data_IF_409162549306
#
_entry.id   IF_409162549306
#
_cell.length_a   1.000
_cell.length_b   1.000
_cell.length_c   1.000
_cell.angle_alpha   90.00
_cell.angle_beta   90.00
_cell.angle_gamma   90.00
#
_symmetry.space_group_name_H-M   'P 1'
#
loop_
_entity.id
_entity.type
_entity.pdbx_description
1 polymer ?
#
# COMPACT_ATOMS: atom_id res chain seq x y z
N UNK A 1 13.24 -27.54 5.73
CA UNK A 1 11.70 -28.15 6.41
C UNK A 1 11.75 -28.76 7.29
N UNK A 2 10.95 -27.81 8.76
CA UNK A 2 10.69 -27.89 9.85
C UNK A 2 9.93 -29.08 10.40
N UNK A 3 10.21 -29.32 11.60
CA UNK A 3 9.08 -31.04 12.19
C UNK A 3 8.17 -30.63 12.97
N UNK A 4 7.32 -29.10 12.55
CA UNK A 4 6.48 -28.95 13.74
C UNK A 4 5.27 -29.69 13.55
N UNK A 5 4.50 -29.65 15.08
CA UNK A 5 3.02 -30.03 14.68
C UNK A 5 1.85 -29.34 13.49
N UNK A 6 1.12 -29.71 13.14
CA UNK A 6 0.14 -28.64 12.79
C UNK A 6 -0.66 -28.27 13.91
N UNK A 7 -1.36 -27.01 13.88
CA UNK A 7 -2.45 -27.03 14.93
C UNK A 7 -3.56 -26.83 14.32
N UNK A 8 -4.60 -27.94 14.61
CA UNK A 8 -5.19 -28.76 13.74
C UNK A 8 -6.37 -27.95 13.01
N UNK A 9 -7.07 -27.42 13.94
CA UNK A 9 -8.12 -26.26 13.67
C UNK A 9 -7.65 -25.16 13.88
N UNK A 10 -6.37 -24.14 14.41
CA UNK A 10 -5.54 -23.46 14.33
C UNK A 10 -5.48 -23.06 15.88
N UNK A 11 -4.47 -22.62 15.77
CA UNK A 11 -4.40 -21.87 17.65
C UNK A 11 -4.78 -20.01 17.61
N UNK A 12 -5.24 -19.26 16.36
CA UNK A 12 -5.17 -18.25 16.21
C UNK A 12 -6.90 -17.74 16.87
N UNK A 13 -7.23 -16.62 17.51
CA UNK A 13 -8.48 -16.24 17.85
C UNK A 13 -9.27 -16.59 16.68
N UNK A 14 -10.62 -16.62 17.14
CA UNK A 14 -12.05 -16.64 16.35
C UNK A 14 -11.70 -15.53 15.64
N UNK A 15 -11.79 -15.75 13.89
CA UNK A 15 -12.08 -14.14 13.04
C UNK A 15 -13.17 -14.31 12.96
N UNK A 16 -13.35 -12.38 13.09
CA UNK A 16 -14.77 -11.89 13.14
C UNK A 16 -14.63 -10.80 11.85
N UNK A 17 -16.00 -10.32 11.25
CA UNK A 17 -15.45 -9.33 10.22
C UNK A 17 -14.99 -9.75 8.98
N UNK A 18 -15.18 -11.27 8.43
CA UNK A 18 -15.02 -12.14 7.20
C UNK A 18 -15.63 -11.62 6.48
N UNK A 19 -17.04 -11.33 6.52
CA UNK A 19 -18.51 -11.10 5.88
C UNK A 19 -18.65 -10.31 4.58
N UNK A 20 -17.76 -9.14 4.55
CA UNK A 20 -17.58 -8.07 3.65
C UNK A 20 -16.60 -8.31 3.01
N UNK A 21 -15.85 -9.50 2.91
CA UNK A 21 -15.05 -9.96 1.55
C UNK A 21 -15.48 -11.29 1.56
N UNK A 22 -16.44 -12.04 2.02
CA UNK A 22 -17.00 -12.80 1.07
C UNK A 22 -17.22 -12.52 -0.31
N UNK A 23 -16.87 -13.41 -1.77
CA UNK A 23 -16.70 -13.39 -3.05
C UNK A 23 -18.10 -13.54 -3.52
N UNK A 24 -19.33 -12.93 -3.42
CA UNK A 24 -20.92 -13.57 -4.24
C UNK A 24 -20.79 -14.27 -5.68
N UNK A 25 -19.69 -13.75 -6.08
CA UNK A 25 -19.71 -14.44 -7.40
C UNK A 25 -17.97 -14.32 -8.03
N UNK A 26 -17.65 -15.81 -9.03
CA UNK A 26 -16.89 -15.98 -9.05
C UNK A 26 -15.86 -16.76 -8.86
N UNK A 27 -14.67 -17.17 -9.19
CA UNK A 27 -13.46 -18.18 -8.90
C UNK A 27 -12.46 -17.22 -7.64
N UNK A 28 -12.29 -17.90 -7.10
CA UNK A 28 -11.53 -17.40 -5.55
C UNK A 28 -10.67 -18.52 -5.36
N UNK A 29 -9.00 -17.76 -4.68
CA UNK A 29 -8.40 -19.04 -4.12
C UNK A 29 -8.18 -18.58 -2.89
N UNK A 30 -7.34 -18.81 -2.22
CA UNK A 30 -6.62 -18.80 0.00
C UNK A 30 -5.39 -19.64 -0.76
N UNK A 31 -4.55 -19.09 -0.53
CA UNK A 31 -3.20 -19.41 0.10
C UNK A 31 -3.08 -19.38 1.46
N UNK A 32 -2.68 -20.37 2.00
CA UNK A 32 -3.17 -20.41 3.74
C UNK A 32 -2.06 -21.85 4.31
N UNK A 33 -1.59 -21.47 5.65
CA UNK A 33 -0.81 -22.38 6.69
C UNK A 33 -1.79 -22.96 7.33
N UNK A 34 -1.36 -23.74 8.28
CA UNK A 34 -1.78 -24.66 8.64
C UNK A 34 -2.72 -25.61 8.77
N UNK A 35 -3.58 -26.54 9.55
CA UNK A 35 -4.64 -27.40 9.29
C UNK A 35 -6.35 -26.66 8.71
N UNK A 36 -7.18 -27.52 9.24
CA UNK A 36 -8.37 -27.28 8.70
C UNK A 36 -8.88 -25.83 9.03
N UNK A 37 -8.12 -24.69 9.71
CA UNK A 37 -8.76 -23.57 9.53
C UNK A 37 -8.40 -22.88 8.11
N UNK A 38 -7.76 -23.20 7.31
CA UNK A 38 -7.78 -22.64 5.67
C UNK A 38 -8.82 -23.31 5.20
N UNK A 39 -8.93 -24.53 5.71
CA UNK A 39 -10.63 -25.26 5.00
C UNK A 39 -11.85 -24.23 5.18
N UNK A 40 -11.65 -24.07 6.56
CA UNK A 40 -12.83 -23.50 6.90
C UNK A 40 -13.20 -21.63 6.57
N UNK A 41 -11.38 -21.28 6.48
CA UNK A 41 -11.46 -19.82 6.02
C UNK A 41 -11.87 -19.63 4.14
N UNK A 42 -11.60 -20.60 3.53
CA UNK A 42 -11.77 -20.85 2.01
C UNK A 42 -13.38 -20.84 1.83
N UNK A 43 -14.23 -21.98 2.79
CA UNK A 43 -15.56 -21.61 3.16
C UNK A 43 -16.26 -20.81 3.13
N UNK A 44 -15.80 -19.73 3.88
CA UNK A 44 -16.52 -19.08 4.61
C UNK A 44 -16.65 -17.95 3.32
N UNK A 45 -15.46 -17.96 2.46
CA UNK A 45 -15.00 -16.27 1.40
C UNK A 45 -15.86 -16.44 0.31
N UNK A 46 -15.83 -18.05 0.25
CA UNK A 46 -16.25 -18.60 -1.08
C UNK A 46 -17.49 -18.50 -1.74
N UNK A 47 -18.20 -18.22 -2.70
CA UNK A 47 -19.38 -18.56 -2.82
C UNK A 47 -19.96 -20.06 -3.20
N UNK A 48 -21.10 -20.88 -3.11
CA UNK A 48 -21.30 -22.14 -3.21
C UNK A 48 -21.13 -22.88 -4.82
N UNK A 49 -21.35 -21.82 -5.95
CA UNK A 49 -21.11 -21.78 -7.31
C UNK A 49 -20.07 -22.27 -7.89
N UNK A 50 -18.78 -22.43 -7.40
CA UNK A 50 -17.55 -21.89 -7.61
C UNK A 50 -16.42 -22.89 -6.63
N UNK A 51 -16.48 -24.13 -7.16
CA UNK A 51 -15.16 -24.91 -5.72
C UNK A 51 -13.85 -23.90 -5.95
N UNK A 52 -13.80 -23.52 -4.75
CA UNK A 52 -12.60 -22.65 -4.62
C UNK A 52 -11.63 -23.34 -4.58
N UNK A 53 -10.11 -22.20 -4.91
CA UNK A 53 -9.21 -22.78 -5.00
C UNK A 53 -8.31 -22.78 -3.42
N UNK A 54 -8.14 -24.20 -2.79
CA UNK A 54 -7.11 -23.81 -1.47
C UNK A 54 -5.96 -24.28 -1.93
N UNK A 55 -4.66 -23.77 -1.43
CA UNK A 55 -3.25 -23.73 -1.38
C UNK A 55 -2.91 -23.74 -0.49
N UNK A 56 -2.44 -24.91 -0.42
CA UNK A 56 -1.47 -24.58 1.16
C UNK A 56 0.24 -24.97 0.99
N UNK A 57 0.29 -23.46 1.51
CA UNK A 57 1.91 -23.63 1.36
C UNK A 57 2.57 -23.22 3.31
N UNK A 58 3.07 -24.76 3.40
CA UNK A 58 4.07 -25.26 4.77
C UNK A 58 5.23 -25.31 4.69
N UNK A 59 6.32 -25.43 5.49
CA UNK A 59 7.76 -25.57 5.87
C UNK A 59 7.58 -26.99 6.18
N UNK A 60 6.37 -26.62 7.24
CA UNK A 60 6.81 -28.27 8.07
C UNK A 60 6.19 -29.80 7.17
N UNK A 61 6.69 -30.51 7.60
CA UNK A 61 6.92 -31.56 7.13
C UNK A 61 5.35 -32.23 7.70
N UNK A 62 5.12 -32.10 8.61
CA UNK A 62 3.81 -32.94 9.52
C UNK A 62 2.37 -31.94 9.11
N UNK A 63 2.27 -30.67 8.32
CA UNK A 63 1.06 -30.16 8.23
C UNK A 63 1.13 -30.76 6.57
N UNK A 64 2.12 -30.47 5.87
CA UNK A 64 2.29 -31.18 4.16
C UNK A 64 1.67 -32.46 4.34
N UNK A 65 2.09 -33.77 5.17
CA UNK A 65 1.63 -34.81 5.50
C UNK A 65 0.57 -34.77 5.41
N UNK A 66 -0.58 -34.29 6.82
CA UNK A 66 -1.51 -34.48 7.52
C UNK A 66 -2.29 -33.79 5.93
N UNK A 67 -2.52 -33.20 5.32
CA UNK A 67 -3.00 -32.70 4.12
C UNK A 67 -3.32 -33.60 3.04
N UNK A 68 -1.92 -34.48 2.60
CA UNK A 68 -1.97 -35.64 1.73
C UNK A 68 -2.94 -36.56 2.60
N UNK A 69 -2.58 -36.82 3.38
CA UNK A 69 -3.60 -38.49 3.96
C UNK A 69 -4.94 -37.47 4.29
N UNK A 70 -5.31 -36.46 4.44
CA UNK A 70 -6.40 -36.16 4.64
C UNK A 70 -7.51 -35.77 2.82
N UNK A 71 -6.33 -35.86 2.32
CA UNK A 71 -7.01 -35.65 0.81
C UNK A 71 -7.16 -37.10 -0.07
N UNK A 72 -6.67 -37.68 0.40
CA UNK A 72 -6.07 -39.52 0.22
C UNK A 72 -7.44 -40.06 0.99
N UNK A 73 -7.95 -39.26 2.18
CA UNK A 73 -9.06 -39.98 2.62
C UNK A 73 -10.17 -39.76 1.99
N UNK A 74 -9.98 -38.73 1.60
CA UNK A 74 -11.33 -37.96 1.02
C UNK A 74 -11.48 -38.58 -0.53
N UNK A 75 -10.69 -38.78 -1.08
CA UNK A 75 -10.57 -39.55 -2.59
C UNK A 75 -11.20 -40.94 -2.62
N UNK A 76 -10.53 -41.68 -0.98
CA UNK A 76 -10.94 -43.38 -0.88
C UNK A 76 -12.12 -43.57 -0.07
N UNK A 77 -12.90 -42.68 0.53
CA UNK A 77 -14.18 -43.08 1.29
C UNK A 77 -15.50 -42.96 0.58
N UNK A 78 -16.33 -43.12 0.68
CA UNK A 78 -17.34 -42.77 0.09
C UNK A 78 -18.26 -41.49 1.07
N UNK A 79 -18.42 -40.84 0.27
CA UNK A 79 -18.73 -39.42 1.27
C UNK A 79 -19.99 -39.94 2.52
N UNK A 80 -20.78 -40.89 2.41
CA UNK A 80 -21.48 -40.93 3.07
C UNK A 80 -20.73 -41.05 4.52
N UNK A 81 -19.96 -41.66 4.57
CA UNK A 81 -18.78 -42.56 5.63
C UNK A 81 -18.24 -41.87 5.78
N UNK A 82 -17.54 -40.91 5.29
CA UNK A 82 -16.08 -39.40 5.33
C UNK A 82 -16.51 -39.48 6.92
N UNK A 83 -17.38 -38.94 7.60
CA UNK A 83 -17.65 -38.36 9.21
C UNK A 83 -16.79 -39.56 10.10
N UNK A 84 -17.06 -40.71 9.96
CA UNK A 84 -16.93 -41.76 11.09
C UNK A 84 -14.92 -41.82 10.52
N UNK A 85 -14.85 -41.79 9.23
CA UNK A 85 -13.56 -42.20 8.77
C UNK A 85 -12.50 -41.40 9.17
N UNK A 86 -12.96 -40.12 8.82
CA UNK A 86 -12.33 -38.53 9.45
C UNK A 86 -11.77 -39.14 11.36
N UNK A 87 -13.03 -39.43 12.18
CA UNK A 87 -12.51 -39.67 13.62
C UNK A 87 -11.87 -40.53 13.27
N UNK A 88 -11.99 -41.93 12.26
CA UNK A 88 -10.50 -43.04 12.95
C UNK A 88 -9.45 -42.45 12.37
N UNK A 89 -9.09 -41.65 10.93
CA UNK A 89 -7.78 -41.16 10.67
C UNK A 89 -7.47 -40.19 11.52
N UNK A 90 -7.53 -39.21 12.53
CA UNK A 90 -7.36 -38.63 14.01
C UNK A 90 -6.90 -39.07 14.49
N UNK A 91 -7.18 -40.35 15.26
CA UNK A 91 -6.81 -41.55 15.85
C UNK A 91 -5.71 -42.16 15.28
N UNK A 92 -5.30 -42.29 14.17
CA UNK A 92 -4.36 -43.58 13.64
C UNK A 92 -3.00 -42.25 12.91
N UNK A 93 -3.15 -40.92 13.22
CA UNK A 93 -2.08 -39.88 12.63
C UNK A 93 -2.12 -38.84 13.98
N UNK A 94 -2.73 -39.10 14.98
CA UNK A 94 -2.52 -38.18 16.21
C UNK A 94 -0.68 -37.49 15.85
N UNK A 95 -0.14 -38.15 15.98
CA UNK A 95 1.26 -37.70 15.71
C UNK A 95 1.41 -36.79 15.07
N UNK A 96 1.10 -36.21 14.14
CA UNK A 96 1.14 -34.98 13.18
C UNK A 96 0.47 -33.69 13.32
N UNK A 97 -0.73 -33.86 14.32
CA UNK A 97 -1.29 -32.53 14.24
C UNK A 97 -1.03 -32.40 16.22
N UNK A 98 -1.60 -31.34 16.85
CA UNK A 98 -1.66 -30.42 17.88
C UNK A 98 -3.75 -29.96 18.03
N UNK A 99 -3.95 -30.22 19.13
CA UNK A 99 -5.28 -29.92 19.52
C UNK A 99 -4.73 -28.72 21.25
N UNK A 100 -5.67 -27.33 20.85
CA UNK A 100 -5.56 -26.81 21.27
C UNK A 100 -6.27 -26.86 22.93
N UNK A 101 -6.54 -27.79 23.70
CA UNK A 101 -7.24 -28.64 24.52
C UNK A 101 -6.27 -27.72 25.94
N UNK A 102 -5.53 -27.26 25.98
CA UNK A 102 -4.54 -26.51 27.33
C UNK A 102 -4.44 -24.76 26.94
N UNK A 103 -4.48 -23.96 25.69
CA UNK A 103 -4.79 -22.55 25.86
C UNK A 103 -6.16 -22.00 25.86
N UNK A 104 -6.89 -22.11 26.97
CA UNK A 104 -7.84 -21.26 27.42
C UNK A 104 -7.97 -20.03 28.54
N UNK A 105 -6.95 -19.13 27.19
CA UNK A 105 -7.32 -17.79 28.09
C UNK A 105 -9.19 -17.17 27.62
N UNK A 106 -9.81 -17.46 28.83
CA UNK A 106 -10.81 -16.96 29.02
C UNK A 106 -11.36 -15.73 28.54
N UNK A 107 -10.17 -14.76 28.20
CA UNK A 107 -10.45 -13.57 27.23
C UNK A 107 -10.37 -13.54 25.70
N UNK A 108 -9.95 -14.87 25.84
CA UNK A 108 -9.74 -15.14 23.56
C UNK A 108 -10.96 -16.42 23.16
N UNK A 109 -11.42 -15.28 23.02
CA UNK A 109 -12.73 -16.65 21.96
C UNK A 109 -11.93 -17.39 20.76
N UNK A 110 -11.87 -18.42 21.05
CA UNK A 110 -11.16 -19.58 20.00
C UNK A 110 -12.32 -20.05 19.42
N UNK A 111 -12.78 -20.65 17.90
CA UNK A 111 -12.97 -21.67 17.27
C UNK A 111 -13.30 -23.08 17.94
N UNK A 112 -14.11 -24.17 17.90
CA UNK A 112 -14.25 -25.30 18.51
C UNK A 112 -13.02 -26.09 18.16
N UNK A 113 -11.99 -25.98 18.98
CA UNK A 113 -10.94 -26.62 19.06
C UNK A 113 -11.11 -28.06 18.69
N UNK A 114 -12.02 -28.77 18.64
CA UNK A 114 -12.20 -30.09 18.95
C UNK A 114 -12.65 -30.60 17.38
N UNK A 115 -11.85 -31.47 16.53
CA UNK A 115 -11.39 -31.45 15.17
C UNK A 115 -12.51 -32.07 14.53
N UNK A 116 -12.84 -33.17 15.03
CA UNK A 116 -14.71 -33.67 14.68
C UNK A 116 -15.32 -33.25 14.55
N UNK A 117 -16.02 -32.15 15.69
CA UNK A 117 -16.97 -31.05 15.72
C UNK A 117 -16.89 -29.44 14.92
N UNK A 118 -15.50 -29.56 15.05
CA UNK A 118 -14.99 -28.56 13.86
C UNK A 118 -15.48 -28.92 12.39
N UNK A 119 -14.98 -29.63 11.98
CA UNK A 119 -15.21 -30.46 10.42
C UNK A 119 -16.97 -30.52 10.12
N UNK A 120 -17.03 -31.56 11.04
CA UNK A 120 -18.88 -31.48 11.12
C UNK A 120 -19.73 -30.22 11.04
N UNK A 121 -19.43 -29.45 11.91
CA UNK A 121 -19.95 -27.89 11.73
C UNK A 121 -20.00 -27.26 10.43
N UNK A 122 -18.54 -27.72 9.70
CA UNK A 122 -18.18 -27.19 7.86
C UNK A 122 -19.46 -27.64 7.00
N UNK A 123 -19.27 -29.09 7.89
CA UNK A 123 -20.07 -29.70 6.56
C UNK A 123 -21.73 -29.82 6.88
N UNK A 124 -22.49 -28.94 8.09
CA UNK A 124 -23.42 -28.68 8.36
C UNK A 124 -23.77 -27.76 7.63
N UNK A 125 -22.70 -26.42 7.58
CA UNK A 125 -22.57 -25.18 7.08
C UNK A 125 -22.85 -25.38 5.73
N UNK A 126 -22.15 -26.04 5.21
CA UNK A 126 -21.27 -25.48 3.35
C UNK A 126 -21.66 -27.21 2.64
N UNK A 127 -22.31 -28.05 3.44
CA UNK A 127 -22.08 -29.62 2.79
C UNK A 127 -21.46 -30.41 2.18
N UNK A 128 -21.66 -31.60 2.59
CA UNK A 128 -20.51 -32.59 2.52
C UNK A 128 -19.91 -32.26 0.78
N UNK A 129 -20.87 -32.47 -0.33
CA UNK A 129 -19.82 -32.78 -1.59
C UNK A 129 -18.69 -31.48 -2.07
N UNK A 130 -19.45 -30.63 -1.01
CA UNK A 130 -18.73 -28.90 -1.15
C UNK A 130 -17.53 -29.36 -0.66
N UNK A 131 -17.71 -29.42 0.63
CA UNK A 131 -16.18 -29.72 1.53
C UNK A 131 -15.14 -30.51 1.36
N UNK A 132 -16.25 -31.75 0.83
CA UNK A 132 -15.01 -32.89 0.06
C UNK A 132 -14.65 -32.30 -1.24
N UNK A 133 -14.94 -31.84 -1.94
CA UNK A 133 -14.44 -30.84 -3.14
C UNK A 133 -13.54 -30.08 -2.97
N UNK A 134 -13.17 -28.82 -2.00
CA UNK A 134 -12.12 -27.89 -1.31
C UNK A 134 -10.90 -29.42 -1.12
N UNK A 135 -11.12 -30.31 -0.24
CA UNK A 135 -10.40 -30.78 0.55
C UNK A 135 -9.54 -31.74 -0.96
N UNK A 136 -10.26 -32.36 -2.01
CA UNK A 136 -9.73 -33.38 -2.54
C UNK A 136 -9.09 -32.36 -3.96
N UNK A 137 -9.62 -31.20 -4.01
CA UNK A 137 -9.09 -30.20 -5.33
C UNK A 137 -7.64 -29.71 -4.44
N UNK A 138 -7.63 -29.56 -3.52
CA UNK A 138 -6.30 -28.99 -2.47
C UNK A 138 -4.49 -29.03 -3.20
N UNK A 139 -4.47 -27.98 -3.36
CA UNK A 139 -2.74 -27.99 -3.77
C UNK A 139 -1.96 -28.14 -2.69
N UNK A 140 -1.00 -28.71 -2.59
CA UNK A 140 0.21 -28.72 -1.35
C UNK A 140 0.87 -28.86 -1.43
N UNK A 141 1.99 -27.57 -1.24
CA UNK A 141 3.34 -27.14 -1.64
C UNK A 141 4.53 -26.75 -0.61
N UNK A 142 5.00 -27.41 -0.21
CA UNK A 142 6.63 -27.75 1.47
C UNK A 142 7.60 -26.71 0.76
N UNK A 143 6.88 -25.73 1.03
CA UNK A 143 7.78 -24.61 1.18
C UNK A 143 7.67 -23.25 1.70
N UNK A 144 8.78 -22.56 2.08
CA UNK A 144 8.91 -21.43 3.22
C UNK A 144 8.06 -20.56 2.59
N UNK A 145 6.80 -19.36 3.44
CA UNK A 145 6.71 -18.10 3.19
C UNK A 145 7.59 -17.54 2.86
N UNK A 146 9.10 -17.33 2.92
CA UNK A 146 9.85 -16.54 2.60
C UNK A 146 10.32 -16.98 1.23
N UNK A 147 10.01 -17.40 0.31
CA UNK A 147 10.25 -17.65 -0.66
C UNK A 147 9.49 -16.92 -1.70
N UNK A 148 9.59 -15.59 -2.38
CA UNK A 148 9.07 -14.79 -3.24
C UNK A 148 8.65 -15.08 -4.48
N UNK A 149 9.50 -16.18 -5.05
CA UNK A 149 9.23 -16.41 -6.65
C UNK A 149 8.16 -17.38 -6.40
N UNK A 150 8.22 -17.99 -5.30
CA UNK A 150 6.78 -18.67 -5.24
C UNK A 150 5.39 -18.32 -5.36
N UNK A 151 5.39 -17.14 -4.73
CA UNK A 151 3.99 -16.34 -5.09
C UNK A 151 3.69 -15.67 -6.19
N UNK A 152 4.97 -15.21 -6.76
CA UNK A 152 4.61 -15.02 -7.71
C UNK A 152 4.12 -15.92 -8.67
N UNK A 153 4.74 -16.98 -8.95
CA UNK A 153 4.17 -18.16 -9.54
C UNK A 153 2.79 -18.48 -9.14
N UNK A 154 2.27 -18.55 -7.91
CA UNK A 154 1.12 -18.95 -7.82
C UNK A 154 0.20 -18.11 -8.35
N UNK A 155 0.89 -16.76 -7.86
CA UNK A 155 0.06 -15.68 -8.67
C UNK A 155 -0.30 -15.66 -10.22
N UNK A 156 0.83 -15.92 -10.99
CA UNK A 156 0.65 -15.69 -12.38
C UNK A 156 -0.46 -17.18 -12.91
N UNK A 157 -0.33 -18.53 -12.23
CA UNK A 157 -0.89 -19.66 -12.32
C UNK A 157 -2.35 -19.34 -12.01
N UNK A 158 -2.90 -18.58 -10.99
CA UNK A 158 -4.04 -18.11 -10.45
C UNK A 158 -4.89 -17.18 -11.61
N UNK A 159 -4.26 -16.37 -12.08
CA UNK A 159 -4.71 -16.13 -13.14
C UNK A 159 -4.90 -16.08 -14.07
N UNK A 160 -4.08 -17.24 -14.92
CA UNK A 160 -4.27 -17.97 -16.43
C UNK A 160 -5.37 -18.71 -16.06
N UNK A 161 -5.66 -19.08 -14.92
CA UNK A 161 -7.00 -19.85 -14.76
C UNK A 161 -8.09 -19.12 -14.33
N UNK A 162 -7.91 -17.95 -14.77
CA UNK A 162 -9.57 -16.67 -14.31
C UNK A 162 -9.58 -16.80 -13.24
N UNK A 163 -8.88 -16.63 -12.07
CA UNK A 163 -9.15 -16.49 -10.57
C UNK A 163 -8.79 -15.01 -9.92
N UNK A 164 -10.10 -14.44 -10.09
CA UNK A 164 -10.06 -12.71 -9.46
C UNK A 164 -9.68 -12.50 -8.37
N UNK A 165 -9.92 -13.01 -7.59
CA UNK A 165 -9.90 -13.12 -6.40
C UNK A 165 -9.14 -13.78 -5.41
N UNK A 166 -7.91 -13.62 -4.54
CA UNK A 166 -6.75 -14.25 -4.03
C UNK A 166 -7.00 -13.91 -2.57
N UNK A 167 -6.74 -14.55 -1.55
CA UNK A 167 -6.67 -14.36 -0.34
C UNK A 167 -5.36 -15.19 0.74
N UNK A 168 -4.44 -14.61 1.40
CA UNK A 168 -4.00 -15.42 2.06
C UNK A 168 -3.90 -15.63 3.52
N UNK A 169 -3.86 -16.54 3.97
CA UNK A 169 -3.72 -16.70 5.84
C UNK A 169 -2.75 -17.06 6.08
N UNK A 170 -1.60 -16.37 6.09
CA UNK A 170 -0.44 -16.44 7.00
C UNK A 170 -0.42 -17.18 8.42
N UNK A 171 -1.47 -17.18 8.95
CA UNK A 171 -1.62 -16.91 10.85
C UNK A 171 -0.28 -16.03 11.07
N UNK A 172 0.07 -16.75 11.93
CA UNK A 172 1.50 -15.96 13.23
C UNK A 172 2.24 -16.01 12.45
N UNK A 173 3.00 -16.51 11.36
CA UNK A 173 4.26 -16.97 10.87
C UNK A 173 4.90 -15.65 10.76
N UNK A 174 4.78 -14.10 10.47
CA UNK A 174 5.30 -13.27 10.16
C UNK A 174 5.64 -12.82 11.70
N UNK A 175 4.81 -13.17 12.66
CA UNK A 175 5.40 -13.00 14.37
C UNK A 175 5.99 -13.85 15.28
N UNK A 176 6.32 -14.86 14.33
CA UNK A 176 6.94 -16.12 14.87
C UNK A 176 8.44 -16.37 14.59
N UNK A 177 8.70 -15.64 13.32
CA UNK A 177 10.06 -15.41 12.85
C UNK A 177 11.01 -14.19 13.10
N UNK A 178 12.26 -14.59 12.88
CA UNK A 178 12.99 -13.15 12.93
C UNK A 178 12.91 -12.29 11.60
N UNK A 179 13.44 -11.06 12.05
CA UNK A 179 13.14 -9.62 11.27
C UNK A 179 13.64 -9.77 9.55
N UNK A 180 14.42 -10.91 9.45
CA UNK A 180 14.73 -10.56 8.25
C UNK A 180 13.87 -11.77 7.51
N UNK A 181 13.60 -12.51 7.96
CA UNK A 181 12.44 -13.51 7.69
C UNK A 181 10.91 -13.18 7.72
N UNK A 182 10.64 -11.93 8.39
CA UNK A 182 9.23 -11.56 8.42
C UNK A 182 9.81 -10.84 7.16
N UNK A 183 10.76 -9.81 6.97
CA UNK A 183 10.61 -8.74 5.92
C UNK A 183 10.17 -9.67 4.39
N UNK A 184 11.04 -10.77 4.35
CA UNK A 184 10.51 -11.76 3.33
C UNK A 184 9.48 -12.62 3.38
N UNK A 185 8.60 -13.12 4.08
CA UNK A 185 6.69 -13.04 4.26
C UNK A 185 6.30 -11.85 3.82
N UNK A 186 6.23 -11.16 4.52
CA UNK A 186 5.52 -9.74 4.09
C UNK A 186 6.08 -9.39 2.47
N UNK A 187 7.09 -9.65 1.71
CA UNK A 187 7.57 -9.34 0.40
C UNK A 187 6.76 -10.10 -0.34
N UNK A 188 6.72 -11.58 -0.10
CA UNK A 188 5.88 -12.47 -0.60
C UNK A 188 4.62 -12.11 -0.72
N UNK A 189 4.04 -12.17 0.44
CA UNK A 189 2.18 -11.02 0.28
C UNK A 189 2.38 -10.47 -0.27
N UNK A 190 3.15 -9.45 -0.42
CA UNK A 190 2.95 -8.01 -1.30
C UNK A 190 2.52 -8.38 -2.20
N UNK A 191 4.01 -9.16 -3.08
CA UNK A 191 3.99 -9.30 -4.44
C UNK A 191 3.22 -10.52 -4.98
N UNK A 192 2.42 -11.02 -4.17
CA UNK A 192 1.46 -11.83 -4.25
C UNK A 192 -0.03 -11.21 -4.87
N UNK A 193 -0.35 -10.16 -3.71
CA UNK A 193 -1.49 -9.09 -3.90
C UNK A 193 -2.50 -9.72 -4.03
N UNK A 194 -2.71 -10.18 -2.75
CA UNK A 194 -4.15 -10.55 -2.50
C UNK A 194 -4.93 -9.76 -2.08
N UNK A 195 -6.06 -9.75 -2.38
CA UNK A 195 -7.65 -8.95 -1.75
C UNK A 195 -7.53 -8.93 -0.16
N UNK A 196 -6.98 -9.66 0.30
CA UNK A 196 -7.06 -9.90 1.71
C UNK A 196 -6.06 -10.93 2.27
N UNK A 197 -4.83 -10.77 3.17
CA UNK A 197 -4.34 -10.84 4.11
C UNK A 197 -4.42 -11.19 5.58
N UNK A 198 -4.96 -12.16 6.14
CA UNK A 198 -5.64 -12.66 7.14
C UNK A 198 -4.34 -13.21 8.15
N UNK A 199 -3.84 -12.47 8.83
CA UNK A 199 -2.68 -12.65 9.74
C UNK A 199 -2.88 -12.36 11.30
N UNK A 200 -2.04 -13.12 12.30
CA UNK A 200 -2.34 -13.03 13.63
C UNK A 200 -1.03 -12.94 14.47
N UNK A 201 -0.99 -12.01 15.23
CA UNK A 201 0.25 -11.36 16.30
C UNK A 201 0.51 -12.53 16.70
N UNK A 202 1.33 -12.71 17.78
CA UNK A 202 2.10 -13.39 18.74
C UNK A 202 2.71 -12.82 19.98
N UNK A 203 1.44 -12.73 21.28
CA UNK A 203 2.25 -12.23 22.19
C UNK A 203 2.44 -13.04 23.20
N UNK A 204 3.71 -13.76 23.72
CA UNK A 204 4.39 -14.47 25.01
C UNK A 204 3.68 -16.09 23.94
N UNK A 205 4.46 -16.16 23.04
CA UNK A 205 4.63 -17.25 22.02
C UNK A 205 2.75 -17.36 21.27
N UNK A 206 1.49 -16.57 22.00
CA UNK A 206 0.22 -17.59 21.63
C UNK A 206 -0.13 -16.23 20.88
N UNK A 207 -0.77 -16.36 19.67
CA UNK A 207 -2.32 -15.49 19.03
C UNK A 207 -3.20 -15.12 20.10
N UNK A 208 -2.85 -13.93 20.19
CA UNK A 208 -4.33 -12.88 20.73
C UNK A 208 -4.90 -12.04 19.97
N UNK A 209 -4.43 -11.98 18.87
CA UNK A 209 -5.51 -10.64 17.64
C UNK A 209 -5.14 -11.31 16.40
N UNK A 210 -5.86 -11.20 15.85
CA UNK A 210 -6.08 -11.05 14.38
C UNK A 210 -6.76 -9.80 13.48
N UNK A 211 -5.78 -9.61 12.83
CA UNK A 211 -5.28 -8.23 11.54
C UNK A 211 -6.11 -9.03 10.36
N UNK A 212 -7.39 -8.07 9.93
CA UNK A 212 -7.60 -7.84 8.13
C UNK A 212 -6.73 -6.99 7.46
N UNK A 213 -5.54 -7.58 6.75
CA UNK A 213 -5.08 -6.75 6.54
C UNK A 213 -5.48 -6.83 4.48
N UNK A 214 -6.43 -5.68 4.25
CA UNK A 214 -6.14 -5.81 3.01
C UNK A 214 -5.17 -4.91 2.22
N UNK A 215 -4.02 -5.76 1.73
CA UNK A 215 -2.94 -5.27 0.79
C UNK A 215 -3.61 -3.88 0.03
N UNK A 216 -2.98 -3.41 0.88
CA UNK A 216 -3.06 -1.50 0.28
C UNK A 216 -2.37 -1.36 -0.97
N UNK A 217 -3.40 -0.79 -2.30
CA UNK A 217 -2.80 -0.67 -3.04
C UNK A 217 -1.24 0.08 -3.23
N UNK A 218 -0.47 0.03 -3.54
CA UNK A 218 0.81 0.59 -3.57
C UNK A 218 0.68 2.20 -2.73
N UNK A 219 -0.33 2.46 -3.47
CA UNK A 219 -0.60 4.00 -3.23
C UNK A 219 -1.24 4.41 -1.97
N UNK A 220 -1.78 3.37 -1.70
CA UNK A 220 -2.29 3.25 0.26
C UNK A 220 -1.33 3.00 1.31
N UNK A 221 -0.66 2.22 1.15
CA UNK A 221 0.57 1.68 2.30
C UNK A 221 1.72 2.64 2.84
N UNK A 222 1.91 3.50 1.33
CA UNK A 222 2.90 4.62 1.53
C UNK A 222 2.10 5.73 2.34
N UNK A 223 1.37 6.19 2.04
CA UNK A 223 0.55 7.57 2.17
C UNK A 223 -0.24 7.23 4.20
N UNK A 224 -0.40 5.77 4.53
CA UNK A 224 -0.86 5.30 5.64
C UNK A 224 0.50 5.38 6.55
N UNK A 225 1.81 4.91 6.65
CA UNK A 225 2.96 5.09 6.70
C UNK A 225 3.55 6.48 7.01
N UNK A 226 3.48 7.36 6.63
CA UNK A 226 3.06 8.97 7.00
C UNK A 226 2.21 9.16 7.88
N UNK A 227 2.01 10.12 8.88
CA UNK A 227 0.48 10.02 9.68
C UNK A 227 -0.12 11.08 9.38
N UNK A 228 -0.68 11.21 8.14
CA UNK A 228 -1.60 12.49 7.54
C UNK A 228 -2.55 12.97 8.84
N UNK A 229 -2.74 12.52 9.29
CA UNK A 229 -3.09 13.22 11.31
C UNK A 229 -1.77 14.34 11.49
N UNK A 230 -1.03 13.41 11.75
CA UNK A 230 0.07 14.45 11.82
C UNK A 230 1.08 15.29 11.34
N UNK A 231 1.22 15.34 9.97
CA UNK A 231 0.98 16.18 8.86
C UNK A 231 -0.12 17.41 8.57
N UNK A 232 -1.46 16.66 9.11
CA UNK A 232 -2.00 17.66 8.95
C UNK A 232 -2.53 18.29 10.11
N UNK A 233 -1.82 18.55 11.54
CA UNK A 233 -1.70 19.34 12.23
C UNK A 233 -0.72 19.57 12.58
N UNK A 234 0.53 19.77 11.30
CA UNK A 234 1.86 20.60 11.13
C UNK A 234 0.92 21.33 10.60
N UNK A 235 -0.02 21.21 9.58
CA UNK A 235 -0.79 22.27 8.40
C UNK A 235 -1.53 23.36 8.78
N UNK A 236 -1.25 24.69 9.12
CA UNK A 236 -2.27 25.82 9.91
C UNK A 236 -2.75 26.22 8.18
N UNK A 237 -3.87 26.27 8.46
CA UNK A 237 -4.73 26.60 6.79
C UNK A 237 -5.00 27.85 6.62
N UNK A 238 -4.70 28.69 7.70
CA UNK A 238 -5.33 30.24 7.40
C UNK A 238 -4.63 31.31 6.55
N UNK A 239 -3.39 31.25 6.64
CA UNK A 239 -3.01 32.18 5.88
C UNK A 239 -2.69 32.20 4.28
N UNK A 240 -2.79 30.86 3.89
CA UNK A 240 -3.43 30.76 2.22
C UNK A 240 -4.65 31.20 2.04
N UNK A 241 -5.92 31.08 3.00
CA UNK A 241 -6.73 31.07 2.15
C UNK A 241 -7.18 33.25 2.58
N UNK A 242 -6.11 33.67 3.63
CA UNK A 242 -6.42 34.74 3.54
C UNK A 242 -5.39 35.57 2.08
N UNK A 243 -4.56 35.21 1.71
CA UNK A 243 -3.98 35.69 0.11
C UNK A 243 -4.82 35.40 -0.67
N UNK A 244 -5.59 34.43 -0.74
CA UNK A 244 -6.88 34.51 -1.99
C UNK A 244 -7.91 35.43 -1.73
N UNK A 245 -8.36 35.13 -0.79
CA UNK A 245 -9.59 36.42 -0.34
C UNK A 245 -8.67 37.75 -0.63
N UNK A 246 -7.54 38.24 -0.26
CA UNK A 246 -7.01 39.82 -0.61
C UNK A 246 -6.86 39.60 -2.20
N UNK A 247 -6.59 38.48 -2.85
CA UNK A 247 -7.00 38.59 -4.57
C UNK A 247 -8.10 38.10 -4.92
N UNK A 248 -8.79 38.04 -4.57
CA UNK A 248 -10.35 37.58 -5.01
C UNK A 248 -10.74 38.30 -6.20
N UNK A 249 -11.45 38.58 -7.24
CA UNK A 249 -11.68 38.77 -8.66
C UNK A 249 -10.66 39.41 -9.29
N UNK A 250 -9.44 39.30 -8.97
CA UNK A 250 -8.58 39.61 -9.93
C UNK A 250 -8.53 38.78 -10.94
N UNK A 251 -8.12 39.36 -12.32
CA UNK A 251 -7.75 38.59 -13.19
C UNK A 251 -6.47 38.61 -13.26
N UNK A 252 -6.30 36.92 -13.83
CA UNK A 252 -4.91 36.62 -13.73
C UNK A 252 -4.26 35.76 -14.95
N UNK A 253 -3.26 35.88 -15.72
CA UNK A 253 -2.65 35.29 -16.38
C UNK A 253 -1.41 34.29 -16.05
N UNK A 254 -2.03 33.22 -16.29
CA UNK A 254 -1.06 31.64 -16.13
C UNK A 254 0.54 31.81 -16.20
N UNK A 255 0.60 32.11 -17.70
CA UNK A 255 1.96 32.62 -17.95
C UNK A 255 2.96 33.30 -17.29
N UNK A 256 2.01 34.51 -17.59
CA UNK A 256 2.88 35.68 -16.44
C UNK A 256 3.23 35.43 -15.33
N UNK A 257 2.23 34.96 -14.59
CA UNK A 257 2.04 33.95 -13.22
C UNK A 257 3.49 33.13 -13.14
N UNK A 258 3.33 32.26 -14.11
CA UNK A 258 4.42 31.59 -14.26
C UNK A 258 5.81 31.74 -14.61
N UNK A 259 6.16 32.41 -15.16
CA UNK A 259 6.88 33.22 -15.27
C UNK A 259 7.38 33.71 -14.30
N UNK A 260 6.79 34.56 -13.82
CA UNK A 260 7.21 35.09 -12.24
C UNK A 260 8.09 34.14 -10.96
N UNK A 261 7.09 33.19 -10.90
CA UNK A 261 7.48 32.44 -10.01
C UNK A 261 9.05 31.20 -10.59
N UNK A 262 9.25 30.73 -11.78
CA UNK A 262 10.42 30.78 -12.43
C UNK A 262 11.74 31.74 -12.25
N UNK A 263 11.18 33.00 -12.28
CA UNK A 263 12.49 34.20 -12.41
C UNK A 263 12.86 33.97 -10.91
N UNK A 264 11.93 33.75 -10.06
CA UNK A 264 12.09 34.06 -8.77
C UNK A 264 13.21 32.86 -8.25
N UNK A 265 13.26 31.72 -8.76
CA UNK A 265 14.01 30.82 -8.57
C UNK A 265 15.43 31.14 -8.25
N UNK A 266 16.30 30.89 -7.52
CA UNK A 266 17.68 31.04 -7.72
C UNK A 266 18.66 30.26 -8.98
N UNK A 267 19.40 31.14 -9.26
CA UNK A 267 20.50 29.85 -10.62
C UNK A 267 21.64 29.02 -9.69
N UNK A 268 21.73 30.14 -8.36
CA UNK A 268 22.88 28.77 -7.39
C UNK A 268 22.37 29.33 -6.37
N UNK A 269 21.92 29.00 -5.47
CA UNK A 269 21.70 29.46 -3.79
C UNK A 269 22.75 28.48 -3.13
N UNK A 270 24.01 28.91 -2.42
CA UNK A 270 24.84 28.39 -1.40
C UNK A 270 24.10 27.29 -0.37
N UNK A 271 23.05 27.79 0.07
CA UNK A 271 22.63 27.09 0.97
C UNK A 271 21.66 25.83 0.63
N UNK A 272 21.76 25.04 -0.91
CA UNK A 272 20.96 24.02 -1.46
C UNK A 272 22.29 23.32 -1.69
N UNK A 273 22.47 22.45 -1.69
CA UNK A 273 23.60 21.23 -1.84
C UNK A 273 23.56 21.73 -3.68
N UNK A 274 24.33 20.81 -4.49
CA UNK A 274 25.10 20.60 -5.49
C UNK A 274 23.92 20.43 -6.55
N UNK A 275 23.14 19.14 -6.23
CA UNK A 275 22.65 18.32 -7.05
C UNK A 275 20.94 19.10 -7.02
N UNK A 276 20.80 19.87 -5.97
CA UNK A 276 19.25 21.00 -5.57
C UNK A 276 19.65 22.20 -7.00
N UNK A 277 20.74 22.73 -6.87
CA UNK A 277 20.96 23.85 -7.80
C UNK A 277 20.86 23.47 -9.01
N UNK A 278 21.56 22.08 -9.10
CA UNK A 278 21.52 21.48 -10.69
C UNK A 278 19.92 21.43 -11.13
N UNK A 279 18.90 20.23 -10.46
CA UNK A 279 18.00 20.44 -10.54
C UNK A 279 16.70 21.59 -11.08
N UNK A 280 17.36 22.45 -10.20
CA UNK A 280 16.80 23.76 -10.43
C UNK A 280 16.86 24.64 -11.53
N UNK A 281 18.27 24.37 -11.68
CA UNK A 281 18.74 24.96 -13.34
C UNK A 281 18.67 24.52 -14.62
N UNK A 282 18.28 23.35 -14.60
CA UNK A 282 17.78 22.02 -15.33
C UNK A 282 16.35 22.35 -15.97
N UNK A 283 15.53 22.52 -14.47
CA UNK A 283 13.86 22.84 -14.24
C UNK A 283 13.78 24.56 -15.48
N UNK A 284 14.66 25.33 -15.09
CA UNK A 284 14.84 26.50 -15.37
C UNK A 284 14.87 26.41 -17.09
N UNK A 285 16.08 25.73 -17.69
CA UNK A 285 15.99 25.35 -19.03
C UNK A 285 15.17 24.95 -19.90
N UNK A 286 14.58 23.43 -18.79
CA UNK A 286 13.61 23.18 -19.57
C UNK A 286 12.46 24.07 -19.98
N UNK A 287 11.83 24.62 -18.85
CA UNK A 287 11.06 26.03 -19.04
C UNK A 287 10.72 26.91 -20.39
N UNK A 288 11.95 27.17 -19.93
CA UNK A 288 12.56 28.43 -21.23
C UNK A 288 12.13 27.49 -22.99
N UNK A 289 12.47 26.45 -22.65
CA UNK A 289 12.38 25.30 -23.92
C UNK A 289 10.81 25.22 -24.27
N UNK A 290 9.67 25.06 -23.33
CA UNK A 290 8.64 24.89 -23.07
C UNK A 290 8.02 26.51 -24.10
N UNK A 291 8.57 27.45 -23.10
CA UNK A 291 7.98 28.27 -23.38
C UNK A 291 7.92 29.16 -24.87
N UNK A 292 9.34 28.58 -25.56
CA UNK A 292 9.91 28.96 -26.64
C UNK A 292 8.80 28.08 -27.53
N UNK A 293 7.82 26.95 -27.47
CA UNK A 293 7.23 26.31 -28.16
C UNK A 293 5.90 26.27 -28.34
N UNK A 294 4.97 25.76 -29.36
CA UNK A 294 3.22 26.10 -29.34
C UNK A 294 2.64 25.00 -29.06
N UNK A 295 3.34 24.11 -28.33
CA UNK A 295 2.80 22.20 -27.99
C UNK A 295 0.99 22.72 -27.37
N UNK A 296 0.73 21.34 -27.40
CA UNK A 296 -0.85 21.20 -27.07
C UNK A 296 -0.01 21.00 -25.43
N UNK A 297 -0.99 20.98 -24.46
CA UNK A 297 -0.80 20.75 -23.28
C UNK A 297 0.31 22.07 -22.36
N UNK A 298 0.86 22.89 -23.29
CA UNK A 298 1.79 23.77 -22.68
C UNK A 298 1.84 23.95 -21.46
N UNK A 299 0.64 24.82 -20.86
CA UNK A 299 0.68 25.37 -19.58
C UNK A 299 0.53 24.27 -18.86
N UNK A 300 -0.12 22.90 -18.77
CA UNK A 300 0.24 22.06 -18.06
C UNK A 300 1.32 21.74 -17.42
N UNK A 301 2.46 21.35 -18.74
CA UNK A 301 3.87 20.97 -18.56
C UNK A 301 4.19 21.96 -18.38
N UNK A 302 4.23 23.35 -18.40
CA UNK A 302 4.70 24.50 -17.21
C UNK A 302 4.98 24.21 -15.49
N UNK A 303 3.27 23.71 -15.51
CA UNK A 303 2.97 23.57 -14.15
C UNK A 303 2.99 22.70 -13.66
N UNK A 304 3.17 21.68 -14.33
CA UNK A 304 3.70 20.37 -13.85
C UNK A 304 5.41 20.41 -13.58
N UNK A 305 5.81 20.87 -14.65
CA UNK A 305 7.42 20.63 -14.44
C UNK A 305 7.79 21.94 -13.01
N UNK A 306 7.22 22.81 -12.86
CA UNK A 306 7.42 23.50 -11.40
C UNK A 306 7.38 22.97 -10.18
N UNK A 307 5.86 22.34 -10.55
CA UNK A 307 5.29 21.53 -9.03
C UNK A 307 6.54 20.79 -8.55
N UNK A 308 6.01 19.54 -10.06
CA UNK A 308 7.30 18.69 -9.40
C UNK A 308 8.96 18.71 -9.37
N UNK A 309 9.10 19.78 -10.08
CA UNK A 309 10.56 20.22 -10.43
C UNK A 309 11.19 21.02 -8.65
N UNK A 310 10.20 21.60 -8.19
CA UNK A 310 10.43 22.15 -6.61
C UNK A 310 10.37 21.11 -5.70
N UNK A 311 9.10 20.20 -5.58
CA UNK A 311 9.15 19.28 -4.73
C UNK A 311 10.03 17.71 -4.99
N UNK A 312 10.62 17.37 -6.33
CA UNK A 312 11.94 16.89 -6.23
C UNK A 312 12.98 17.45 -6.06
N UNK A 313 13.36 18.69 -6.19
CA UNK A 313 14.25 19.29 -5.32
C UNK A 313 14.72 19.11 -3.73
N UNK A 314 13.42 19.55 -3.20
CA UNK A 314 13.52 19.22 -1.76
C UNK A 314 13.67 18.21 -1.21
N UNK A 315 13.40 16.73 -1.96
CA UNK A 315 13.97 14.77 -2.16
C UNK A 315 15.25 14.84 -1.90
N UNK A 316 15.71 15.77 -2.96
CA UNK A 316 17.26 15.59 -3.35
C UNK A 316 18.07 16.09 -2.38
N UNK A 317 17.92 17.55 -1.82
CA UNK A 317 18.54 18.56 -1.07
C UNK A 317 19.32 17.42 0.53
N UNK A 318 20.13 16.46 -0.02
CA UNK A 318 20.33 16.06 1.19
C UNK A 318 21.43 17.24 2.34
N UNK A 319 22.04 17.76 2.41
CA UNK A 319 22.46 18.08 3.12
C UNK A 319 22.35 19.52 4.22
N UNK A 320 20.72 19.33 3.61
CA UNK A 320 19.82 20.23 5.24
C UNK A 320 18.87 19.09 5.66
N UNK A 321 18.31 18.50 4.63
CA UNK A 321 16.82 17.07 4.92
C UNK A 321 17.37 16.05 5.46
N UNK A 322 18.54 15.61 5.34
CA UNK A 322 19.21 14.47 5.91
C UNK A 322 18.97 14.66 7.85
N UNK A 323 19.70 15.93 7.96
CA UNK A 323 20.03 15.97 9.57
C UNK A 323 18.86 16.71 10.08
N UNK A 324 17.71 17.43 9.78
CA UNK A 324 17.12 19.16 10.59
C UNK A 324 15.79 18.83 10.16
N UNK A 325 14.99 18.51 9.26
CA UNK A 325 13.79 18.54 9.04
C UNK A 325 12.90 17.56 10.28
N UNK A 326 12.01 17.67 10.26
CA UNK A 326 11.06 16.73 10.81
C UNK A 326 10.84 15.35 9.87
N UNK A 327 10.88 13.88 10.52
CA UNK A 327 11.10 12.74 9.80
C UNK A 327 10.13 12.25 9.16
N UNK A 328 8.95 12.90 9.18
CA UNK A 328 7.89 12.76 8.83
C UNK A 328 7.30 13.20 7.77
N UNK A 329 8.06 14.95 7.40
CA UNK A 329 7.49 15.45 6.32
C UNK A 329 8.63 15.16 5.27
N UNK A 330 9.68 14.48 5.77
CA UNK A 330 10.43 14.16 5.46
C UNK A 330 10.26 13.29 4.36
N UNK A 331 9.93 11.83 5.01
CA UNK A 331 9.20 10.86 4.52
C UNK A 331 8.11 11.15 3.28
N UNK A 332 7.55 11.72 3.45
CA UNK A 332 6.50 12.57 2.69
C UNK A 332 6.80 13.08 1.28
N UNK A 333 7.80 13.79 1.27
CA UNK A 333 7.66 14.00 -0.32
C UNK A 333 8.70 13.18 -1.05
N UNK A 334 9.79 12.53 -0.19
CA UNK A 334 10.58 11.81 -0.34
C UNK A 334 9.91 10.18 -0.99
N UNK A 335 8.78 9.99 -0.10
CA UNK A 335 7.62 9.12 -0.95
C UNK A 335 6.87 9.52 -2.01
N UNK A 336 6.08 10.81 -2.16
CA UNK A 336 5.56 11.16 -2.91
C UNK A 336 6.33 11.37 -4.71
N UNK A 337 7.33 11.79 -4.61
CA UNK A 337 8.80 11.80 -5.54
C UNK A 337 8.49 10.28 -6.10
N UNK A 338 8.90 9.06 -4.79
CA UNK A 338 9.56 7.41 -5.61
C UNK A 338 8.33 7.01 -6.02
N UNK A 339 6.92 7.38 -5.04
CA UNK A 339 5.70 6.74 -6.07
C UNK A 339 5.35 7.05 -7.64
N UNK A 340 6.15 7.96 -7.99
CA UNK A 340 5.91 8.03 -9.78
C UNK A 340 6.20 6.92 -10.45
N UNK A 341 7.52 6.24 -10.24
CA UNK A 341 8.24 5.06 -10.86
C UNK A 341 8.40 4.03 -10.01
N UNK A 342 7.68 3.96 -9.30
CA UNK A 342 7.70 2.36 -7.78
C UNK A 342 8.87 1.92 -7.80
N UNK A 343 9.75 3.08 -7.50
CA UNK A 343 11.16 2.76 -7.64
C UNK A 343 11.24 2.78 -5.68
N UNK A 344 12.17 2.01 -5.31
CA UNK A 344 12.96 1.89 -3.68
C UNK A 344 13.08 3.63 -3.23
N UNK A 345 12.74 4.10 -2.16
CA UNK A 345 13.21 5.20 -1.50
C UNK A 345 14.80 5.27 -1.30
N UNK A 346 15.38 4.29 -1.41
CA UNK A 346 16.43 4.09 -1.28
C UNK A 346 17.76 4.53 -2.21
N UNK A 347 16.64 4.49 -3.42
CA UNK A 347 17.56 4.77 -5.16
C UNK A 347 17.27 5.75 -5.34
N UNK A 348 16.35 7.00 -4.75
CA UNK A 348 16.49 8.45 -5.16
C UNK A 348 17.65 9.05 -5.96
N UNK A 349 18.74 8.66 -5.49
CA UNK A 349 20.06 9.10 -6.19
C UNK A 349 20.59 8.22 -7.42
N UNK A 350 19.94 7.14 -8.05
CA UNK A 350 19.69 5.77 -8.78
C UNK A 350 19.00 6.34 -9.70
N UNK A 351 17.86 7.04 -8.85
CA UNK A 351 16.87 7.26 -10.34
C UNK A 351 17.36 8.87 -10.96
N UNK A 352 18.31 9.41 -10.53
CA UNK A 352 18.85 10.05 -11.08
C UNK A 352 20.10 10.08 -12.31
N UNK A 353 19.73 8.87 -12.56
CA UNK A 353 20.51 8.09 -13.51
C UNK A 353 21.34 9.55 -14.72
N UNK A 354 22.26 9.65 -15.01
CA UNK A 354 23.06 10.49 -15.78
C UNK A 354 22.15 11.07 -17.12
N UNK A 355 21.11 11.49 -17.37
CA UNK A 355 20.08 11.91 -18.32
C UNK A 355 19.67 13.36 -17.41
N UNK A 356 19.15 13.10 -16.11
CA UNK A 356 18.89 14.22 -15.22
C UNK A 356 20.16 15.35 -15.03
N UNK A 357 21.21 14.41 -14.58
CA UNK A 357 22.92 15.57 -14.53
C UNK A 357 23.18 15.76 -15.79
N UNK A 358 23.18 15.53 -17.06
CA UNK A 358 23.95 15.61 -18.12
C UNK A 358 22.61 15.89 -19.22
N UNK A 359 21.66 16.53 -19.03
CA UNK A 359 20.53 17.74 -18.96
C UNK A 359 19.52 17.69 -20.14
N UNK A 360 18.84 16.08 -20.57
CA UNK A 360 18.10 15.43 -21.37
C UNK A 360 16.73 15.28 -21.67
N UNK A 361 15.84 15.04 -20.23
CA UNK A 361 14.73 14.88 -20.22
C UNK A 361 14.14 16.01 -18.83
N UNK A 362 13.08 16.69 -18.78
CA UNK A 362 12.40 17.13 -17.71
C UNK A 362 10.98 16.23 -17.51
N UNK A 363 10.95 15.20 -18.27
CA UNK A 363 9.60 14.38 -18.59
C UNK A 363 9.46 14.24 -16.86
N UNK A 364 10.55 13.42 -16.31
CA UNK A 364 10.49 13.05 -14.85
C UNK A 364 9.72 13.82 -14.06
N UNK A 365 10.45 15.17 -14.14
CA UNK A 365 9.78 16.28 -12.90
C UNK A 365 8.23 16.39 -13.62
N UNK A 366 8.03 16.35 -14.77
CA UNK A 366 6.38 16.66 -15.09
C UNK A 366 5.80 15.26 -14.33
N UNK A 367 6.08 14.19 -14.56
CA UNK A 367 5.76 13.19 -13.93
C UNK A 367 5.41 13.35 -12.62
N UNK A 368 6.17 13.74 -11.85
CA UNK A 368 5.93 13.62 -10.07
C UNK A 368 4.74 15.14 -10.42
N UNK A 369 5.28 16.02 -10.96
CA UNK A 369 4.24 17.22 -11.17
C UNK A 369 2.83 16.37 -11.63
N UNK A 370 2.57 15.83 -12.19
CA UNK A 370 1.18 15.44 -12.93
C UNK A 370 1.05 14.33 -11.35
N UNK A 371 1.27 13.43 -10.88
CA UNK A 371 1.34 12.93 -9.89
C UNK A 371 0.55 13.59 -8.56
N UNK A 372 1.38 15.09 -8.17
CA UNK A 372 1.29 15.93 -7.34
C UNK A 372 -0.43 16.53 -7.55
N UNK A 373 -0.60 16.83 -8.73
CA UNK A 373 -1.57 17.79 -9.14
C UNK A 373 -2.91 16.64 -9.20
N UNK A 374 -2.83 15.71 -9.48
CA UNK A 374 -3.95 14.29 -9.51
C UNK A 374 -4.42 13.76 -7.92
N UNK A 375 -3.57 14.17 -6.76
CA UNK A 375 -3.63 13.60 -5.68
C UNK A 375 -3.91 14.78 -4.42
N UNK A 376 -3.54 15.78 -4.76
CA UNK A 376 -3.30 16.95 -3.69
C UNK A 376 -4.13 18.35 -4.17
N UNK A 377 -4.64 18.87 -2.55
CA UNK A 377 -5.54 19.78 -2.51
C UNK A 377 -4.18 20.90 -2.71
N UNK A 378 -4.62 22.31 -3.40
CA UNK A 378 -4.02 23.23 -3.02
C UNK A 378 -3.10 23.98 -1.15
N UNK A 379 -4.35 24.06 -0.61
CA UNK A 379 -3.81 24.12 0.61
C UNK A 379 -2.85 23.11 0.98
N UNK A 380 -2.81 22.61 0.79
CA UNK A 380 -1.86 21.08 1.43
C UNK A 380 -0.21 21.78 0.64
N UNK A 381 -0.18 21.74 -0.68
CA UNK A 381 0.91 22.17 -1.39
C UNK A 381 1.11 23.57 -1.16
N UNK A 382 0.97 24.55 -0.45
CA UNK A 382 1.08 26.05 0.09
C UNK A 382 1.69 25.71 1.16
N UNK A 383 1.59 24.58 2.25
CA UNK A 383 1.81 24.15 3.80
C UNK A 383 3.09 23.67 2.95
N UNK A 384 3.34 22.90 2.32
CA UNK A 384 4.66 22.61 2.16
C UNK A 384 5.63 23.28 1.26
N UNK A 385 5.49 24.46 0.68
CA UNK A 385 6.01 24.89 -0.29
C UNK A 385 6.63 26.16 0.99
N UNK A 386 5.60 26.79 2.15
CA UNK A 386 5.75 27.74 3.25
C UNK A 386 6.48 27.21 4.33
N UNK A 387 6.54 25.87 5.08
CA UNK A 387 6.74 25.39 6.09
C UNK A 387 8.87 25.96 6.40
N UNK A 388 8.88 26.84 6.88
CA UNK A 388 10.00 27.41 7.78
C UNK A 388 10.98 25.86 7.89
N UNK A 389 12.34 25.93 7.11
CA UNK A 389 12.78 24.82 7.32
C UNK A 389 14.15 25.57 8.20
N UNK A 390 14.59 24.71 9.33
CA UNK A 390 16.02 24.91 10.05
C UNK A 390 17.09 24.78 9.44
N UNK A 391 17.36 25.32 8.97
CA UNK A 391 18.51 24.88 8.13
C UNK A 391 20.38 24.72 8.77
N UNK A 392 19.93 25.26 10.50
CA UNK A 392 20.86 24.92 11.06
C UNK A 392 21.46 26.46 11.76
N UNK A 393 22.63 26.77 12.02
CA UNK A 393 23.15 28.28 12.44
C UNK A 393 22.46 29.45 11.62
N UNK A 394 21.33 29.65 12.43
CA UNK A 394 20.34 31.61 11.43
C UNK A 394 19.17 30.75 11.73
N UNK A 395 18.39 32.39 11.30
CA UNK A 395 17.05 32.03 11.30
C UNK A 395 16.56 30.95 10.37
N UNK A 396 15.38 30.53 10.70
CA UNK A 396 14.43 29.27 9.84
C UNK A 396 13.81 30.07 8.61
N UNK A 397 14.35 29.35 7.60
CA UNK A 397 13.84 30.00 6.14
C UNK A 397 12.97 29.28 5.57
N UNK A 398 12.11 29.44 4.66
CA UNK A 398 11.52 28.31 3.34
C UNK A 398 12.76 28.17 2.72
N UNK A 399 12.17 27.22 1.69
CA UNK A 399 12.87 26.25 1.22
C UNK A 399 13.15 27.34 -0.01
N UNK A 400 12.28 28.55 -0.77
CA UNK A 400 12.88 29.04 -2.08
C UNK A 400 12.54 30.53 -1.25
N UNK A 401 13.03 31.16 -0.30
CA UNK A 401 12.77 32.40 0.31
C UNK A 401 12.78 32.92 -0.42
N UNK A 402 12.80 33.64 -1.87
CA UNK A 402 12.71 34.07 -3.02
C UNK A 402 11.09 34.28 -3.71
N UNK A 403 10.56 33.04 -3.06
CA UNK A 403 9.05 32.75 -3.96
C UNK A 403 8.16 33.32 -3.54
N UNK A 404 7.44 34.53 -4.38
CA UNK A 404 6.44 34.98 -4.05
C UNK A 404 5.24 34.22 -3.54
N UNK A 405 5.05 34.86 -2.20
CA UNK A 405 3.70 33.90 -1.35
C UNK A 405 2.26 34.00 -1.94
N UNK A 406 2.55 35.38 -2.68
CA UNK A 406 1.09 35.55 -3.36
C UNK A 406 0.83 35.01 -4.68
N UNK A 407 1.94 34.62 -5.29
CA UNK A 407 1.93 34.04 -6.56
C UNK A 407 1.76 32.39 -6.66
N UNK A 408 2.65 32.08 -5.32
CA UNK A 408 2.29 30.91 -5.29
C UNK A 408 0.86 30.26 -4.77
N UNK A 409 0.40 31.11 -4.05
CA UNK A 409 -1.19 31.06 -3.70
C UNK A 409 -1.93 31.04 -4.94
N UNK A 410 -1.68 31.87 -5.81
CA UNK A 410 -2.44 32.09 -7.00
C UNK A 410 -2.62 30.49 -8.02
N UNK A 411 -0.92 30.20 -7.95
CA UNK A 411 -1.22 28.98 -8.84
C UNK A 411 -1.65 28.30 -8.17
N UNK A 412 -1.45 27.60 -6.90
CA UNK A 412 -2.34 26.51 -6.17
C UNK A 412 -3.75 26.57 -6.38
N UNK A 413 -4.38 28.02 -5.81
CA UNK A 413 -5.78 28.02 -6.98
C UNK A 413 -5.99 27.85 -7.68
N UNK A 414 -5.51 28.22 -8.73
CA UNK A 414 -5.67 28.03 -10.33
C UNK A 414 -5.93 26.37 -10.64
N UNK A 415 -4.90 25.76 -9.77
CA UNK A 415 -4.95 23.94 -9.98
C UNK A 415 -5.83 23.54 -9.63
N UNK A 416 -6.45 23.91 -8.45
CA UNK A 416 -8.02 23.61 -7.58
C UNK A 416 -9.07 23.87 -8.37
N UNK A 417 -8.78 25.12 -9.22
CA UNK A 417 -10.18 25.58 -9.70
C UNK A 417 -10.43 25.19 -11.44
N UNK A 418 -9.02 24.33 -11.76
CA UNK A 418 -8.83 24.30 -13.38
C UNK A 418 -8.72 22.71 -13.16
N UNK A 419 -8.19 21.76 -12.22
CA UNK A 419 -8.02 20.60 -12.67
C UNK A 419 -7.97 19.75 -13.20
N UNK A 420 -9.86 19.91 -14.19
CA UNK A 420 -9.96 19.19 -15.60
C UNK A 420 -9.40 19.94 -16.81
N UNK A 421 -8.98 20.92 -16.45
CA UNK A 421 -8.24 22.11 -18.05
C UNK A 421 -6.96 22.78 -17.58
N UNK A 422 -6.07 22.63 -17.29
CA UNK A 422 -4.92 23.43 -17.09
C UNK A 422 -4.61 24.24 -18.09
N UNK A 423 -5.21 24.72 -19.25
CA UNK A 423 -4.51 25.19 -20.44
C UNK A 423 -5.33 26.17 -20.38
N UNK A 424 -6.53 26.95 -19.46
CA UNK A 424 -6.93 28.04 -19.34
C UNK A 424 -5.72 29.26 -19.14
N UNK A 425 -5.98 30.60 -19.93
CA UNK A 425 -4.09 31.19 -19.84
C UNK A 425 -4.55 32.44 -18.86
N UNK A 426 -6.38 32.78 -18.96
CA UNK A 426 -6.73 34.37 -17.85
C UNK A 426 -7.78 33.33 -16.95
N UNK A 427 -7.83 33.52 -15.77
CA UNK A 427 -8.58 33.31 -14.66
C UNK A 427 -8.54 34.15 -13.99
N UNK A 428 -10.02 33.86 -13.41
CA UNK A 428 -10.27 35.07 -12.12
C UNK A 428 -10.12 34.57 -11.20
N UNK A 429 -9.73 35.15 -10.18
CA UNK A 429 -9.21 34.69 -8.54
C UNK A 429 -10.61 34.43 -7.51
N UNK A 430 -11.11 33.49 -7.73
CA UNK A 430 -12.55 32.91 -7.01
C UNK A 430 -12.06 32.70 -5.37
N UNK A 431 -12.58 33.14 -4.25
CA UNK A 431 -12.52 32.76 -2.91
C UNK A 431 -12.99 31.66 -2.91
N UNK A 432 -12.13 30.95 -2.07
CA UNK A 432 -12.92 29.31 -1.77
C UNK A 432 -14.59 29.20 -1.32
N UNK A 433 -15.54 29.24 -2.15
CA UNK A 433 -16.95 29.34 -1.49
C UNK A 433 -17.16 28.26 -0.99
N UNK A 434 -18.10 28.76 -0.02
CA UNK A 434 -18.98 27.82 0.86
C UNK A 434 -19.94 27.27 0.21
N UNK A 435 -20.00 26.92 -1.33
CA UNK A 435 -20.95 26.11 -1.93
C UNK A 435 -20.95 24.78 -2.17
N UNK A 436 -20.52 24.28 -1.15
CA UNK A 436 -20.45 22.58 -0.55
C UNK A 436 -21.64 22.35 0.49
N UNK A 437 -23.09 22.64 -0.05
CA UNK A 437 -23.91 22.48 1.01
C UNK A 437 -23.74 21.49 2.24
N UNK A 438 -22.75 21.80 3.02
CA UNK A 438 -22.73 21.28 4.40
C UNK A 438 -24.62 21.84 5.59
N UNK A 439 -25.77 21.13 5.22
CA UNK A 439 -26.41 20.85 6.40
C UNK A 439 -25.37 20.21 7.59
N UNK A 440 -25.81 21.53 8.63
CA UNK A 440 -25.31 21.30 10.06
C UNK A 440 -25.76 19.76 10.89
#
# INVERSE_FOLDING_TARGET
MTYESAWLVGNDPKIEGLESYATPTGKIALVGTSGLRSLGLICELANQENIPKLIIVDNSIKVIRFWRLLRDLAEKVAPENFQTSFESFLQEHSSLFKTVSEIIDPNIKHENQDPVNYMNSLIAQYGLDYVLSVIKNTVIIGQSWAEASLFIAIGNILKLHGIEKTYTYPSNIEACVNATTRAQVATSIKLFKPCLSIASNNQGGRPTKVFLNIPETIEQSQLAQISLVKVQEIINEEPYRDLIVSRAYSKVNIQTLLRGLFSSIPQNDRALSSESNMILRNMKAAFSNIEGITPPDKQKQMISLFLGGVIFTMACDISKYSYRCNDEFKKYIVHLVSSVREEPVSNLHGILGNELFFGEDPSFLQEVGNKILSNFSGAFLWSLFNQPLNLGFGTPRTFLPRLDAGNLALLLNFCEQHSDNLEIVDFEVKPFGTELGCRI
#
